data_IF_565240237883
#
_entry.id   IF_565240237883
#
_cell.length_a   1.000
_cell.length_b   1.000
_cell.length_c   1.000
_cell.angle_alpha   90.00
_cell.angle_beta   90.00
_cell.angle_gamma   90.00
#
_symmetry.space_group_name_H-M   'P 1'
#
loop_
_entity.id
_entity.type
_entity.pdbx_description
1 polymer ?
#
# COMPACT_ATOMS: atom_id res chain seq x y z
N UNK A 1 1.74 -23.72 3.78
CA UNK A 1 1.99 -23.81 2.22
C UNK A 1 2.20 -22.02 1.55
N UNK A 2 3.22 -21.55 1.00
CA UNK A 2 3.26 -20.59 1.20
C UNK A 2 2.57 -20.56 -0.21
N UNK A 3 2.25 -19.22 -0.11
CA UNK A 3 1.06 -18.46 -1.80
C UNK A 3 2.67 -18.26 -2.73
N UNK A 4 2.54 -18.47 -3.76
CA UNK A 4 3.13 -18.25 -5.21
C UNK A 4 3.72 -17.29 -5.35
N UNK A 5 4.73 -16.83 -5.99
CA UNK A 5 4.87 -15.49 -6.15
C UNK A 5 3.77 -14.70 -6.93
N UNK A 6 3.21 -15.11 -7.51
CA UNK A 6 2.62 -14.30 -8.50
C UNK A 6 1.11 -14.11 -7.74
N UNK A 7 0.46 -14.72 -6.50
CA UNK A 7 -0.29 -14.52 -5.59
C UNK A 7 0.00 -13.04 -5.11
N UNK A 8 0.88 -12.64 -4.47
CA UNK A 8 1.43 -11.74 -3.67
C UNK A 8 1.09 -10.74 -4.12
N UNK A 9 1.74 -9.99 -5.20
CA UNK A 9 1.37 -9.11 -6.01
C UNK A 9 -0.73 -8.95 -6.34
N UNK A 10 -0.89 -9.86 -7.16
CA UNK A 10 -2.06 -9.80 -7.10
C UNK A 10 -3.28 -9.36 -5.57
N UNK A 11 -3.13 -10.22 -4.73
CA UNK A 11 -3.79 -9.88 -3.28
C UNK A 11 -3.04 -8.53 -3.18
N UNK A 12 -2.24 -7.55 -2.81
CA UNK A 12 -1.28 -6.48 -2.65
C UNK A 12 -2.49 -5.21 -3.85
N UNK A 13 -2.56 -5.82 -4.81
CA UNK A 13 -3.39 -5.44 -6.47
C UNK A 13 -5.11 -5.04 -5.77
N UNK A 14 -5.45 -5.96 -4.68
CA UNK A 14 -6.72 -5.99 -4.48
C UNK A 14 -6.89 -5.54 -3.52
N UNK A 15 -6.15 -5.63 -2.35
CA UNK A 15 -5.79 -4.47 -1.16
C UNK A 15 -5.95 -2.75 -1.57
N UNK A 16 -5.41 -3.19 -2.14
CA UNK A 16 -4.58 -1.49 -2.55
C UNK A 16 -6.06 -1.04 -3.72
N UNK A 17 -6.53 -1.57 -4.45
CA UNK A 17 -7.97 -0.94 -5.24
C UNK A 17 -8.86 -1.17 -3.99
N UNK A 18 -9.44 -1.77 -2.78
CA UNK A 18 -10.13 -1.93 -1.45
C UNK A 18 -9.40 -0.12 -1.17
N UNK A 19 -8.77 -0.23 -0.84
CA UNK A 19 -8.28 0.95 -0.05
C UNK A 19 -8.78 2.35 -0.21
N UNK A 20 -8.19 2.28 -2.38
CA UNK A 20 -8.28 3.75 -2.89
C UNK A 20 -10.05 3.77 -3.15
N UNK A 21 -10.97 2.82 -3.34
CA UNK A 21 -12.37 2.77 -2.61
C UNK A 21 -12.81 3.60 -1.66
N UNK A 22 -12.03 2.89 -0.68
CA UNK A 22 -12.85 4.07 0.66
C UNK A 22 -11.84 5.42 0.88
N UNK A 23 -10.50 5.27 0.57
CA UNK A 23 -10.36 6.85 0.55
C UNK A 23 -11.04 7.82 -0.44
N UNK A 24 -11.70 7.23 -1.85
CA UNK A 24 -12.52 8.02 -3.10
C UNK A 24 -13.72 8.46 -1.85
N UNK A 25 -14.66 7.60 -1.44
CA UNK A 25 -15.69 7.34 -0.97
C UNK A 25 -15.84 8.54 0.28
N UNK A 26 -14.61 8.24 1.12
CA UNK A 26 -14.69 9.55 2.16
C UNK A 26 -14.06 10.63 1.86
N UNK A 27 -13.83 10.76 0.47
CA UNK A 27 -12.73 12.24 0.18
C UNK A 27 -11.44 12.08 0.45
N UNK A 28 -11.02 11.52 1.32
CA UNK A 28 -9.95 11.43 2.14
C UNK A 28 -8.05 11.43 1.59
N UNK A 29 -7.22 12.03 1.05
CA UNK A 29 -5.78 11.71 1.47
C UNK A 29 -5.37 10.89 1.76
N UNK A 30 -4.31 10.09 0.91
CA UNK A 30 -3.28 9.13 0.88
C UNK A 30 -1.80 9.84 1.00
N UNK A 31 -1.01 9.61 1.69
CA UNK A 31 0.38 9.37 1.74
C UNK A 31 1.09 8.81 2.09
N UNK A 32 2.46 8.10 1.92
CA UNK A 32 3.20 7.07 2.08
C UNK A 32 4.80 7.80 2.33
N UNK A 33 5.17 6.56 3.18
CA UNK A 33 6.70 6.97 3.75
C UNK A 33 7.39 5.34 3.87
N UNK A 34 7.99 5.38 2.32
CA UNK A 34 8.85 4.11 2.62
C UNK A 34 10.58 3.80 2.48
N UNK A 35 10.96 2.62 3.08
CA UNK A 35 12.40 2.29 3.40
C UNK A 35 12.57 1.03 2.67
N UNK A 36 12.80 0.19 3.06
CA UNK A 36 13.05 -0.69 2.49
C UNK A 36 12.24 -1.41 1.18
N UNK A 37 11.13 -0.97 1.19
CA UNK A 37 9.99 -1.12 0.03
C UNK A 37 10.49 -0.46 -1.00
N UNK A 38 11.16 0.68 -1.04
CA UNK A 38 12.00 1.55 -1.94
C UNK A 38 11.08 2.11 -3.25
N UNK A 39 9.63 2.43 -3.18
CA UNK A 39 9.02 2.89 -3.77
C UNK A 39 7.69 1.93 -4.20
N UNK A 40 7.86 0.53 -4.12
CA UNK A 40 6.88 -1.01 -4.38
C UNK A 40 5.37 -0.13 -3.84
N UNK A 41 4.96 -0.07 -2.64
CA UNK A 41 3.76 -0.07 -2.35
C UNK A 41 3.72 1.39 -3.03
N UNK A 42 4.02 2.50 -3.10
CA UNK A 42 3.79 4.08 -3.91
C UNK A 42 2.97 3.36 -5.61
N UNK A 43 4.20 2.61 -5.73
CA UNK A 43 4.05 1.77 -7.62
C UNK A 43 2.42 1.16 -7.63
N UNK A 44 2.33 0.53 -6.44
CA UNK A 44 1.19 -0.46 -6.46
C UNK A 44 -0.45 0.44 -6.51
N UNK A 45 0.07 1.55 -5.57
CA UNK A 45 -0.45 2.35 -5.34
C UNK A 45 -1.41 3.52 -6.51
N UNK A 46 -0.54 4.16 -7.01
CA UNK A 46 -0.40 4.86 -8.05
C UNK A 46 -1.05 4.08 -9.61
N UNK A 47 -0.57 2.59 -9.70
CA UNK A 47 -0.82 1.96 -10.87
C UNK A 47 -2.96 1.91 -10.95
N UNK A 48 -3.80 2.27 -9.79
CA UNK A 48 -4.90 2.47 -10.00
C UNK A 48 -5.34 3.80 -10.41
N UNK A 49 -6.29 3.30 -11.78
CA UNK A 49 -6.50 4.66 -12.41
C UNK A 49 -7.45 5.76 -11.45
N UNK A 50 -6.74 7.02 -11.41
CA UNK A 50 -7.52 8.19 -10.69
C UNK A 50 -6.80 8.59 -9.72
N UNK A 51 -5.37 7.71 -9.61
CA UNK A 51 -4.70 7.91 -8.45
C UNK A 51 -4.41 9.22 -7.73
N UNK A 52 -4.75 10.37 -8.82
CA UNK A 52 -4.05 11.96 -8.61
C UNK A 52 -5.59 12.11 -7.47
N UNK A 53 -6.60 11.87 -7.60
CA UNK A 53 -7.71 12.17 -6.85
C UNK A 53 -7.79 11.80 -5.29
N UNK A 54 -7.03 10.92 -4.64
CA UNK A 54 -6.81 10.59 -2.93
C UNK A 54 -6.01 9.87 -2.97
N UNK A 55 -4.11 9.76 -3.88
CA UNK A 55 -2.65 9.82 -3.25
C UNK A 55 -2.42 11.27 -3.43
N UNK A 56 -1.86 11.78 -2.50
CA UNK A 56 -1.16 12.92 -2.92
C UNK A 56 0.48 13.32 -2.40
N UNK A 57 0.90 12.30 -2.01
CA UNK A 57 3.02 12.24 -1.78
C UNK A 57 2.96 11.00 -1.21
N UNK A 58 4.29 10.54 -1.53
CA UNK A 58 5.28 9.92 -0.67
C UNK A 58 6.48 9.68 -1.12
N UNK A 59 7.23 9.25 -0.29
CA UNK A 59 8.39 9.86 0.44
C UNK A 59 9.05 8.25 0.02
N UNK A 60 10.70 8.10 -0.35
CA UNK A 60 11.57 7.03 -0.17
C UNK A 60 12.65 8.09 0.86
N UNK A 61 12.51 7.25 1.96
CA UNK A 61 13.59 7.68 3.15
C UNK A 61 14.24 6.29 3.68
N UNK A 62 15.53 5.98 2.83
CA UNK A 62 15.90 4.57 2.76
C UNK A 62 16.93 5.28 4.04
N UNK A 63 17.61 6.01 4.08
CA UNK A 63 18.42 6.62 4.50
C UNK A 63 18.09 6.92 6.20
N UNK A 64 18.94 6.98 7.86
CA UNK A 64 18.51 7.26 8.84
C UNK A 64 18.54 8.86 8.49
N UNK A 65 19.39 9.96 8.18
CA UNK A 65 19.33 10.97 7.78
C UNK A 65 18.02 11.40 7.02
N UNK A 66 17.20 10.94 6.06
CA UNK A 66 16.37 11.22 5.31
C UNK A 66 15.14 11.10 5.90
N UNK A 67 14.86 9.98 7.38
CA UNK A 67 13.90 10.22 7.75
C UNK A 67 13.96 11.48 8.86
N UNK A 68 15.14 11.61 9.09
CA UNK A 68 15.13 12.46 9.64
C UNK A 68 14.82 14.07 9.63
N UNK A 69 15.26 14.29 8.22
CA UNK A 69 15.08 15.63 7.23
C UNK A 69 13.69 15.61 6.40
N UNK A 70 12.89 14.71 5.86
CA UNK A 70 12.19 14.27 5.33
C UNK A 70 10.70 14.31 6.31
N UNK A 71 10.91 13.43 6.92
CA UNK A 71 9.94 13.24 8.21
C UNK A 71 10.12 13.42 9.83
N UNK A 72 11.20 14.08 10.27
CA UNK A 72 11.28 14.35 11.39
C UNK A 72 11.16 13.38 12.60
N UNK A 73 11.74 12.27 12.06
CA UNK A 73 12.04 11.20 12.71
C UNK A 73 12.86 11.70 13.86
N UNK A 74 12.92 11.48 15.42
CA UNK A 74 13.96 11.71 15.83
C UNK A 74 14.97 10.79 16.03
N UNK A 75 16.16 11.63 16.21
CA UNK A 75 17.38 10.62 15.59
C UNK A 75 17.49 9.87 16.81
N UNK A 76 17.35 9.99 18.28
CA UNK A 76 17.25 9.12 19.28
C UNK A 76 16.44 7.68 19.11
N UNK A 77 15.48 7.93 18.26
CA UNK A 77 14.56 6.69 17.84
C UNK A 77 15.25 5.53 17.09
N UNK A 78 16.08 6.52 16.27
CA UNK A 78 16.68 5.45 15.12
C UNK A 78 18.40 5.14 15.45
N UNK A 79 19.31 6.00 16.04
CA UNK A 79 20.71 5.11 16.38
C UNK A 79 20.65 4.39 17.44
N UNK A 80 21.60 3.14 17.39
CA UNK A 80 21.81 2.46 18.32
C UNK A 80 22.19 2.81 18.76
N UNK A 81 21.82 2.14 20.15
CA UNK A 81 22.91 2.27 21.76
C UNK A 81 21.35 2.33 22.90
N UNK A 82 22.41 2.38 24.25
CA UNK A 82 21.06 2.09 25.12
C UNK A 82 19.84 2.47 25.30
N UNK A 83 18.64 2.07 24.84
CA UNK A 83 17.35 2.12 25.14
C UNK A 83 17.09 2.36 23.57
N UNK A 84 17.62 2.24 22.66
CA UNK A 84 16.89 2.54 20.96
C UNK A 84 16.47 1.36 20.65
N UNK A 85 15.53 1.36 20.01
CA UNK A 85 15.55 0.04 19.16
C UNK A 85 15.62 0.22 17.69
N UNK A 86 16.12 1.06 17.49
CA UNK A 86 16.69 1.77 16.44
C UNK A 86 15.90 1.51 14.91
N UNK A 87 16.62 1.86 13.65
CA UNK A 87 15.25 2.05 12.19
C UNK A 87 13.99 1.13 12.61
N UNK A 88 14.42 -0.05 12.16
CA UNK A 88 13.47 -1.26 12.01
C UNK A 88 12.76 -1.45 13.87
N UNK A 89 11.76 -0.28 14.25
CA UNK A 89 11.00 -0.69 15.01
C UNK A 89 9.51 0.39 15.02
N UNK A 90 9.09 -0.18 15.86
CA UNK A 90 7.29 0.24 16.18
C UNK A 90 7.30 1.91 15.91
N UNK A 91 8.02 2.52 17.19
CA UNK A 91 8.60 3.89 16.96
C UNK A 91 8.80 5.16 15.68
N UNK A 92 9.39 3.78 14.86
CA UNK A 92 10.38 4.78 13.71
C UNK A 92 9.13 4.43 12.46
N UNK A 93 8.12 3.63 12.63
CA UNK A 93 6.83 2.87 11.82
C UNK A 93 6.21 4.16 12.22
N UNK A 94 5.55 4.48 13.40
CA UNK A 94 4.98 5.16 14.02
C UNK A 94 4.93 6.71 13.75
N UNK A 95 6.38 7.15 13.74
CA UNK A 95 7.01 8.45 13.72
C UNK A 95 7.05 8.56 11.91
N UNK A 96 7.14 8.09 11.10
CA UNK A 96 7.45 7.82 9.50
C UNK A 96 6.32 8.43 9.30
N UNK A 97 5.12 7.63 9.86
CA UNK A 97 3.68 8.08 9.32
C UNK A 97 3.08 8.77 9.98
N UNK A 98 3.16 9.69 11.27
CA UNK A 98 2.93 10.46 11.82
C UNK A 98 3.24 12.15 10.47
N UNK A 99 4.84 12.12 10.18
CA UNK A 99 5.68 13.05 9.46
C UNK A 99 5.48 13.01 8.34
N UNK A 100 4.74 12.34 7.76
CA UNK A 100 4.36 11.95 5.89
C UNK A 100 3.12 12.77 6.64
N UNK A 101 1.86 12.42 7.08
CA UNK A 101 0.40 12.83 7.34
C UNK A 101 0.53 14.34 7.72
N UNK A 102 1.33 14.96 8.29
CA UNK A 102 1.60 16.46 9.02
C UNK A 102 2.15 16.70 7.51
N UNK A 103 3.30 16.68 6.95
CA UNK A 103 4.07 16.90 5.54
C UNK A 103 3.01 17.24 4.38
N UNK A 104 2.36 16.18 4.27
CA UNK A 104 1.52 15.79 3.09
C UNK A 104 -0.03 16.69 3.11
N UNK A 105 -0.28 16.75 4.62
CA UNK A 105 -1.63 17.31 5.07
C UNK A 105 -2.64 16.34 4.61
N UNK A 106 -2.13 15.34 5.05
CA UNK A 106 -3.48 14.28 4.37
C UNK A 106 -3.85 13.56 5.30
N UNK A 107 -4.96 13.15 5.18
CA UNK A 107 -6.36 11.90 6.19
C UNK A 107 -5.52 10.51 6.40
N UNK A 108 -4.90 10.23 6.14
CA UNK A 108 -4.21 8.89 6.52
C UNK A 108 -2.77 8.83 5.94
N UNK A 109 -1.79 7.87 6.44
CA UNK A 109 0.04 7.65 6.07
C UNK A 109 0.03 6.47 6.25
N UNK A 110 0.60 5.44 5.35
CA UNK A 110 1.45 4.49 5.44
C UNK A 110 2.73 4.87 5.67
N UNK A 111 3.43 4.08 6.33
CA UNK A 111 4.96 3.65 6.54
C UNK A 111 5.50 2.78 6.58
N UNK A 112 6.61 2.34 6.37
CA UNK A 112 7.19 0.93 6.13
C UNK A 112 8.72 0.99 6.41
N UNK A 113 9.36 0.12 7.46
CA UNK A 113 10.41 -0.07 7.61
C UNK A 113 10.92 -1.55 8.22
N UNK A 114 11.76 -2.23 7.29
CA UNK A 114 12.15 -3.60 7.44
C UNK A 114 13.69 -3.86 6.85
N UNK A 115 13.60 -5.09 7.07
CA UNK A 115 15.16 -5.84 6.44
C UNK A 115 14.60 -7.10 5.84
N UNK A 116 14.74 -6.26 4.29
CA UNK A 116 14.83 -7.10 3.35
C UNK A 116 15.50 -8.38 2.94
N UNK A 117 16.93 -8.17 3.52
CA UNK A 117 17.85 -8.83 3.27
C UNK A 117 18.54 -8.29 1.62
N UNK A 118 19.69 -9.15 1.49
CA UNK A 118 20.00 -10.62 2.29
C UNK A 118 20.79 -10.39 3.54
N UNK A 119 21.43 -9.28 3.84
CA UNK A 119 21.79 -8.78 5.04
C UNK A 119 21.20 -7.67 6.05
N UNK A 120 21.84 -6.93 6.93
CA UNK A 120 21.09 -6.36 7.90
C UNK A 120 20.54 -7.28 8.87
N UNK A 121 20.55 -8.39 9.20
CA UNK A 121 20.25 -9.13 10.72
C UNK A 121 20.77 -8.49 11.86
N UNK A 122 20.30 -8.09 13.11
CA UNK A 122 20.47 -7.48 14.51
C UNK A 122 20.35 -8.56 15.52
N UNK A 123 20.98 -8.93 17.04
CA UNK A 123 20.32 -9.52 17.68
C UNK A 123 19.02 -9.26 17.89
N UNK A 124 18.09 -9.95 17.59
CA UNK A 124 16.26 -10.58 17.88
C UNK A 124 15.68 -9.48 16.35
N UNK A 125 16.51 -8.74 15.56
CA UNK A 125 15.39 -8.69 14.08
C UNK A 125 16.73 -9.25 12.89
N UNK A 126 15.51 -10.77 12.49
CA UNK A 126 15.63 -11.74 11.32
C UNK A 126 15.66 -10.83 10.37
N UNK A 127 15.94 -11.23 8.95
CA UNK A 127 15.65 -10.82 7.37
C UNK A 127 13.90 -11.05 7.28
N UNK A 128 13.53 -10.48 6.72
CA UNK A 128 11.83 -10.81 6.62
C UNK A 128 11.00 -9.72 7.79
N UNK A 129 11.54 -9.25 8.69
CA UNK A 129 10.92 -8.52 10.27
C UNK A 129 10.60 -7.14 9.45
N UNK A 130 9.24 -6.95 9.29
CA UNK A 130 9.03 -5.20 8.68
C UNK A 130 7.90 -4.79 10.10
N UNK A 131 7.73 -3.43 10.12
CA UNK A 131 7.35 -2.67 11.29
C UNK A 131 6.34 -1.74 9.71
N UNK A 132 5.01 -1.65 9.70
CA UNK A 132 4.30 -0.63 9.18
C UNK A 132 3.43 -0.20 9.70
N UNK A 133 3.70 1.71 10.03
CA UNK A 133 3.02 2.43 10.99
C UNK A 133 1.64 2.98 10.05
N UNK A 134 0.67 3.24 10.53
CA UNK A 134 -0.26 3.89 10.03
C UNK A 134 -1.08 4.93 10.78
N UNK A 135 -0.95 6.23 10.08
CA UNK A 135 -1.61 7.25 10.92
C UNK A 135 -3.17 7.49 9.95
N UNK A 136 -4.29 6.77 10.66
CA UNK A 136 -5.64 7.33 10.14
C UNK A 136 -5.79 9.05 10.95
N UNK A 137 -6.40 9.55 10.33
CA UNK A 137 -6.87 11.49 11.09
C UNK A 137 -6.45 11.12 12.60
N UNK A 138 -6.91 11.04 13.74
CA UNK A 138 -6.60 11.00 15.16
C UNK A 138 -6.00 9.33 15.79
N UNK A 139 -6.16 8.82 15.08
CA UNK A 139 -5.61 7.21 15.23
C UNK A 139 -4.45 6.73 14.89
N UNK A 140 -3.19 6.20 15.65
CA UNK A 140 -1.58 6.17 15.06
C UNK A 140 -1.85 4.57 15.98
N UNK A 141 -0.95 3.87 14.73
CA UNK A 141 -0.90 2.82 14.99
C UNK A 141 0.44 1.84 14.16
N UNK A 142 0.83 0.92 14.71
CA UNK A 142 2.08 0.18 14.26
C UNK A 142 1.78 -0.93 14.77
N UNK A 143 2.03 -2.05 13.10
CA UNK A 143 2.14 -3.58 13.81
C UNK A 143 3.10 -4.43 12.98
N UNK A 144 3.69 -5.15 12.75
CA UNK A 144 4.43 -5.97 12.60
C UNK A 144 4.53 -7.44 11.94
N UNK A 145 5.44 -8.23 11.42
CA UNK A 145 5.31 -9.14 10.42
C UNK A 145 6.95 -9.47 10.39
N UNK A 146 6.78 -11.02 10.11
CA UNK A 146 8.01 -11.67 9.90
C UNK A 146 7.80 -12.78 8.54
N UNK A 147 8.63 -12.21 7.59
CA UNK A 147 8.43 -13.01 6.20
C UNK A 147 9.26 -13.80 6.27
N UNK A 148 10.26 -14.18 6.86
CA UNK A 148 11.63 -15.65 6.98
C UNK A 148 12.49 -15.47 5.44
N UNK A 149 12.83 -16.60 5.27
CA UNK A 149 13.73 -17.02 4.12
C UNK A 149 13.53 -16.58 2.57
N UNK A 150 12.48 -15.41 2.20
CA UNK A 150 12.04 -15.10 0.96
C UNK A 150 13.25 -14.15 0.57
N UNK A 151 13.95 -14.20 -0.66
CA UNK A 151 15.03 -13.07 -1.27
C UNK A 151 14.39 -11.97 -0.71
N UNK A 152 14.95 -10.95 -1.53
CA UNK A 152 14.95 -9.43 -1.11
C UNK A 152 13.94 -8.87 -2.10
N UNK A 153 13.02 -10.01 -3.30
CA UNK A 153 12.24 -8.86 -4.16
C UNK A 153 11.28 -9.64 -3.31
N UNK A 154 10.84 -10.76 -3.20
CA UNK A 154 9.88 -11.44 -2.20
C UNK A 154 9.43 -10.71 -0.84
N UNK A 155 10.24 -10.50 -0.54
CA UNK A 155 10.25 -9.62 1.24
C UNK A 155 9.70 -8.18 0.88
N UNK A 156 10.08 -7.80 -0.09
CA UNK A 156 9.90 -5.93 -0.39
C UNK A 156 8.39 -6.23 -1.08
N UNK A 157 7.76 -7.48 -1.76
CA UNK A 157 6.56 -7.54 -2.14
C UNK A 157 5.47 -7.85 -1.16
N UNK A 158 5.90 -9.09 0.04
CA UNK A 158 5.17 -9.20 1.32
C UNK A 158 5.13 -7.94 2.04
N UNK A 159 5.70 -7.09 2.08
CA UNK A 159 6.24 -5.96 3.00
C UNK A 159 5.34 -5.10 2.37
N UNK A 160 4.87 -4.89 1.44
CA UNK A 160 3.78 -3.61 0.56
C UNK A 160 2.52 -4.33 0.43
N UNK A 161 2.30 -5.62 0.25
CA UNK A 161 0.93 -6.65 0.65
C UNK A 161 0.62 -6.50 2.32
N UNK A 162 1.32 -6.06 3.20
CA UNK A 162 1.28 -6.88 4.53
C UNK A 162 0.90 -4.95 4.76
N UNK A 163 1.50 -4.12 4.28
CA UNK A 163 1.04 -2.55 4.40
C UNK A 163 -0.57 -2.56 3.97
N UNK A 164 -0.48 -2.83 2.96
CA UNK A 164 -2.06 -2.41 2.77
C UNK A 164 -2.92 -3.10 3.31
N UNK A 165 -2.84 -4.35 3.40
CA UNK A 165 -3.64 -5.07 4.66
C UNK A 165 -3.63 -4.64 6.13
N UNK A 166 -2.71 -3.87 6.28
CA UNK A 166 -2.75 -3.31 7.70
C UNK A 166 -3.49 -2.08 7.94
N UNK A 167 -3.38 -1.20 6.94
CA UNK A 167 -4.02 0.21 6.15
C UNK A 167 -5.88 -0.51 6.52
N UNK A 168 -5.81 -1.13 5.48
CA UNK A 168 -7.36 -1.61 5.76
C UNK A 168 -8.39 -2.51 7.18
N UNK A 169 -7.23 -2.79 7.53
CA UNK A 169 -7.76 -3.56 9.34
C UNK A 169 -7.87 -2.02 10.02
N UNK A 170 -6.90 -1.13 9.94
CA UNK A 170 -6.76 0.16 10.88
C UNK A 170 -8.24 0.92 10.60
N UNK A 171 -8.13 0.90 8.88
CA UNK A 171 -9.46 1.67 8.69
C UNK A 171 -10.60 1.32 9.12
N UNK A 172 -11.17 -0.22 9.36
CA UNK A 172 -11.85 -1.00 9.61
C UNK A 172 -12.19 -0.97 11.12
N UNK A 173 -11.51 -1.10 11.96
CA UNK A 173 -11.18 -0.62 13.28
C UNK A 173 -11.42 0.46 13.83
N UNK A 174 -11.53 1.82 13.02
CA UNK A 174 -11.61 3.08 13.42
C UNK A 174 -13.09 3.19 13.20
N UNK A 175 -13.46 3.37 11.91
CA UNK A 175 -14.60 3.63 11.57
C UNK A 175 -15.87 2.02 11.95
N UNK A 176 -15.25 1.31 12.81
CA UNK A 176 -16.20 0.36 13.35
C UNK A 176 -16.70 1.03 14.38
N UNK A 177 -15.66 1.71 15.65
CA UNK A 177 -15.88 2.38 16.59
C UNK A 177 -16.56 3.60 16.59
N UNK A 178 -16.81 4.25 15.32
CA UNK A 178 -17.71 5.47 15.29
C UNK A 178 -19.26 5.83 15.17
N UNK A 179 -19.40 4.61 14.87
CA UNK A 179 -21.06 3.65 14.62
C UNK A 179 -21.15 3.44 15.93
N UNK A 180 -22.67 4.52 16.91
CA UNK A 180 -22.65 4.00 17.64
C UNK A 180 -24.22 3.26 16.85
N UNK A 181 -24.55 2.07 17.81
CA UNK A 181 -25.53 1.11 17.59
C UNK A 181 -26.83 1.87 17.28
N UNK A 182 -26.77 2.53 15.90
CA UNK A 182 -28.23 3.11 15.57
C UNK A 182 -29.42 1.76 16.21
N UNK A 183 -30.31 2.77 16.94
CA UNK A 183 -31.46 2.29 18.04
C UNK A 183 -32.18 1.65 16.59
N UNK A 184 -32.60 0.51 16.55
CA UNK A 184 -33.26 0.20 15.97
C UNK A 184 -34.39 0.26 16.01
N UNK A 185 -35.31 1.36 16.07
CA UNK A 185 -36.60 1.67 15.43
C UNK A 185 -37.24 0.67 14.49
N UNK A 186 -37.87 -0.55 14.76
CA UNK A 186 -39.06 -1.41 13.62
C UNK A 186 -40.19 -0.15 13.38
N UNK A 187 -40.05 0.60 12.35
CA UNK A 187 -40.75 1.07 11.53
C UNK A 187 -41.50 -0.46 10.68
N UNK A 188 -42.60 -0.90 10.78
CA UNK A 188 -42.84 -2.07 9.96
C UNK A 188 -43.49 -1.23 8.45
N UNK A 189 -42.82 -1.43 7.61
CA UNK A 189 -43.17 -1.13 6.09
C UNK A 189 -44.73 -1.97 5.67
N UNK A 190 -45.33 -1.15 4.94
CA UNK A 190 -46.66 -1.50 4.99
C UNK A 190 -46.36 -2.47 3.19
N UNK A 191 -46.96 -3.75 3.26
CA UNK A 191 -46.91 -4.46 2.47
C UNK A 191 -47.55 -3.44 1.01
N UNK A 192 -47.52 -3.50 -0.08
CA UNK A 192 -48.00 -2.85 -1.32
C UNK A 192 -47.83 -4.63 -2.33
N UNK A 193 -48.23 -5.14 -2.60
CA UNK A 193 -48.56 -5.89 -4.17
C UNK A 193 -48.63 -5.28 -5.00
N UNK A 194 -47.74 -5.59 -6.29
CA UNK A 194 -47.49 -5.17 -7.34
C UNK A 194 -47.13 -6.11 -8.38
N UNK A 195 -48.56 -6.14 -8.80
CA UNK A 195 -48.11 -7.17 -9.83
C UNK A 195 -47.46 -6.96 -11.31
N UNK A 196 -47.24 -7.80 -11.63
CA UNK A 196 -46.73 -8.33 -13.08
C UNK A 196 -45.85 -7.15 -14.31
N UNK A 197 -45.14 -7.74 -14.97
CA UNK A 197 -44.68 -7.98 -15.73
C UNK A 197 -43.55 -6.54 -16.36
N UNK A 198 -42.59 -7.07 -16.93
CA UNK A 198 -41.38 -6.94 -17.92
C UNK A 198 -41.03 -5.52 -17.69
N UNK A 199 -39.32 -6.01 -17.34
CA UNK A 199 -38.37 -4.99 -17.45
C UNK A 199 -36.83 -5.29 -18.14
N UNK A 200 -37.16 -6.23 -19.04
CA UNK A 200 -35.70 -7.12 -19.56
C UNK A 200 -35.68 -6.78 -21.03
N UNK A 201 -35.89 -5.26 -21.28
CA UNK A 201 -35.96 -5.16 -22.92
C UNK A 201 -35.68 -3.73 -22.96
N UNK A 202 -34.87 -2.93 -21.77
CA UNK A 202 -34.34 -1.90 -21.45
C UNK A 202 -32.58 -1.72 -21.20
N UNK A 203 -31.99 -3.17 -20.74
CA UNK A 203 -30.84 -2.46 -20.99
C UNK A 203 -30.07 -3.40 -22.02
N UNK A 204 -30.57 -3.72 -23.50
CA UNK A 204 -29.92 -4.44 -24.25
C UNK A 204 -29.91 -2.90 -25.45
N UNK A 205 -30.70 -1.65 -25.13
CA UNK A 205 -30.78 -0.21 -25.98
C UNK A 205 -29.30 0.37 -25.54
N UNK A 206 -28.53 0.41 -24.31
CA UNK A 206 -28.01 1.41 -23.98
C UNK A 206 -26.65 0.90 -24.29
N UNK A 207 -26.28 -0.81 -24.62
CA UNK A 207 -25.25 -1.40 -25.11
C UNK A 207 -24.84 -1.30 -26.51
N UNK A 208 -25.68 -0.69 -27.24
CA UNK A 208 -25.42 -0.72 -29.07
C UNK A 208 -25.35 0.95 -29.39
N UNK A 209 -24.72 1.81 -28.12
CA UNK A 209 -24.67 3.37 -28.99
C UNK A 209 -23.16 3.82 -28.33
N UNK A 210 -22.60 2.96 -28.01
CA UNK A 210 -21.15 3.51 -27.14
C UNK A 210 -20.00 2.64 -28.43
N UNK A 211 -20.11 2.10 -30.05
CA UNK A 211 -19.18 1.93 -30.45
C UNK A 211 -18.55 2.68 -31.57
N UNK A 212 -18.56 4.12 -31.63
CA UNK A 212 -18.26 5.09 -32.61
C UNK A 212 -17.66 6.24 -32.26
N UNK A 213 -15.88 5.77 -32.16
CA UNK A 213 -14.92 6.54 -31.46
C UNK A 213 -13.93 6.59 -31.31
N UNK A 214 -12.74 6.73 -32.63
CA UNK A 214 -11.61 5.99 -31.93
C UNK A 214 -10.64 7.16 -31.61
N UNK A 215 -10.25 6.65 -30.21
CA UNK A 215 -9.33 7.24 -29.25
C UNK A 215 -8.17 6.82 -29.68
N UNK A 216 -7.42 6.60 -30.97
CA UNK A 216 -5.93 5.93 -30.94
C UNK A 216 -5.44 6.34 -32.32
N UNK A 217 -5.38 7.67 -32.27
CA UNK A 217 -4.56 8.47 -32.82
C UNK A 217 -3.27 9.14 -32.21
N UNK A 218 -2.65 8.42 -31.92
CA UNK A 218 -0.78 8.54 -31.46
C UNK A 218 -0.17 7.19 -31.16
N UNK A 219 -0.37 6.64 -31.87
CA UNK A 219 1.01 5.62 -32.24
C UNK A 219 2.10 6.15 -32.86
N UNK A 220 2.87 6.16 -31.85
CA UNK A 220 4.58 6.33 -32.18
C UNK A 220 5.00 4.84 -32.83
N UNK A 221 5.41 5.19 -34.11
CA UNK A 221 5.76 3.78 -35.01
C UNK A 221 7.05 3.76 -34.38
N UNK A 222 7.21 2.13 -33.87
CA UNK A 222 8.03 1.51 -32.99
C UNK A 222 8.50 0.23 -34.38
N UNK A 223 9.99 0.88 -35.25
CA UNK A 223 10.36 -0.08 -35.98
C UNK A 223 11.65 -1.18 -35.49
N UNK A 224 11.20 -1.70 -34.05
CA UNK A 224 11.85 -2.50 -33.56
C UNK A 224 11.36 -4.14 -34.04
N UNK A 225 12.00 -5.11 -34.48
CA UNK A 225 11.09 -6.47 -34.17
C UNK A 225 11.38 -6.42 -32.71
N UNK A 226 10.22 -7.41 -32.10
CA UNK A 226 10.00 -7.92 -30.96
C UNK A 226 11.25 -8.88 -30.62
N UNK A 227 12.38 -8.73 -29.88
CA UNK A 227 13.36 -9.07 -29.42
C UNK A 227 12.46 -9.78 -28.56
N UNK A 228 12.94 -11.52 -28.20
CA UNK A 228 11.92 -12.24 -27.63
C UNK A 228 12.69 -11.80 -26.19
N UNK A 229 11.76 -11.68 -24.96
CA UNK A 229 12.37 -11.13 -23.74
C UNK A 229 12.80 -12.69 -23.37
N UNK A 230 14.03 -12.93 -23.01
CA UNK A 230 14.83 -13.49 -22.19
C UNK A 230 13.67 -14.08 -20.81
N UNK A 231 13.94 -15.47 -20.45
CA UNK A 231 13.44 -15.39 -19.50
C UNK A 231 13.75 -14.44 -17.95
N UNK A 232 13.11 -14.37 -17.22
CA UNK A 232 13.51 -13.84 -16.24
C UNK A 232 14.94 -14.02 -15.41
N UNK A 233 16.03 -13.53 -15.13
CA UNK A 233 17.14 -14.30 -14.66
C UNK A 233 17.17 -14.24 -13.78
N UNK A 234 17.03 -15.73 -13.07
CA UNK A 234 16.90 -15.97 -11.71
C UNK A 234 17.99 -15.11 -10.74
N UNK A 235 18.90 -14.71 -10.97
CA UNK A 235 19.93 -13.72 -10.39
C UNK A 235 19.78 -12.42 -10.52
N UNK A 236 19.91 -12.11 -8.97
CA UNK A 236 19.96 -11.03 -8.63
C UNK A 236 20.72 -10.02 -8.87
N UNK A 237 19.77 -8.83 -9.97
CA UNK A 237 21.32 -7.87 -10.43
C UNK A 237 21.71 -7.35 -8.85
N UNK A 238 23.24 -7.26 -9.12
CA UNK A 238 24.15 -6.77 -7.87
C UNK A 238 24.71 -7.59 -6.80
N UNK A 239 24.47 -9.19 -6.96
CA UNK A 239 24.83 -10.04 -6.00
C UNK A 239 26.52 -10.28 -6.24
N UNK A 240 27.26 -9.98 -7.12
CA UNK A 240 28.01 -10.01 -7.36
C UNK A 240 29.03 -8.27 -6.66
N UNK A 241 28.63 -7.73 -6.57
CA UNK A 241 29.18 -6.61 -5.98
C UNK A 241 29.72 -6.18 -4.59
N UNK A 242 31.30 -6.52 -4.58
CA UNK A 242 32.07 -6.63 -3.27
C UNK A 242 31.15 -4.89 -2.80
N UNK A 243 31.14 -5.02 -1.20
CA UNK A 243 29.95 -3.80 -0.57
C UNK A 243 31.16 -3.39 0.85
N UNK A 244 32.24 -3.93 0.51
CA UNK A 244 33.74 -3.64 1.42
C UNK A 244 34.57 -2.25 0.98
N UNK A 245 34.10 -0.94 0.82
CA UNK A 245 34.88 -0.05 0.80
C UNK A 245 34.69 0.75 2.05
#
# INVERSE_FOLDING_TARGET
MLPRAADVTEEASIHAAKLARRLKQERMWLATAESCTGGLLTSILTDISGASKWFKRGWITYSDESKKDELGVDEELIVRGEGSAGAVSKEVAEAMATGAAERAGTDMAISITGIAGPTGETEGKEIGLVWVGVQLQDRLEARSAEFGHGDRYRNKEAFANFALRTALQIWDDHFSEEEPEAESDEEEAPQNEVDGETDSQQLDSALKTVSGGNILDNVVDWDGEPETVEEPSTSIPGADVDWDE
#
